data_IF_875569082933
#
_entry.id   IF_875569082933
#
_cell.length_a   1.000
_cell.length_b   1.000
_cell.length_c   1.000
_cell.angle_alpha   90.00
_cell.angle_beta   90.00
_cell.angle_gamma   90.00
#
_symmetry.space_group_name_H-M   'P 1'
#
loop_
_entity.id
_entity.type
_entity.pdbx_description
1 polymer ?
#
# COMPACT_ATOMS: atom_id res chain seq x y z
N UNK A 1 12.06 14.19 -4.17
CA UNK A 1 11.04 12.79 -4.15
C UNK A 1 12.24 11.94 -3.98
N UNK A 2 12.46 11.39 -2.90
CA UNK A 2 13.51 10.47 -3.02
C UNK A 2 12.91 8.72 -2.45
N UNK A 3 12.44 8.61 -3.21
CA UNK A 3 11.21 7.45 -3.21
C UNK A 3 12.32 6.34 -4.67
N UNK A 4 13.61 5.51 -3.97
CA UNK A 4 14.63 4.83 -4.78
C UNK A 4 14.34 3.42 -6.15
N UNK A 5 12.85 3.39 -5.52
CA UNK A 5 12.25 2.51 -6.72
C UNK A 5 11.02 2.95 -7.05
N UNK A 6 10.85 4.05 -7.34
CA UNK A 6 8.89 4.26 -8.02
C UNK A 6 8.30 3.48 -7.05
N UNK A 7 7.82 3.08 -5.67
CA UNK A 7 7.35 2.17 -4.98
C UNK A 7 5.85 2.91 -4.66
N UNK A 8 6.12 4.32 -4.41
CA UNK A 8 4.47 5.19 -4.25
C UNK A 8 4.26 5.64 -5.21
N UNK A 9 5.06 5.99 -6.67
CA UNK A 9 4.11 5.82 -7.74
C UNK A 9 3.61 4.80 -8.10
N UNK A 10 4.08 3.67 -8.00
CA UNK A 10 3.76 2.30 -8.79
C UNK A 10 2.37 1.96 -7.76
N UNK A 11 2.82 1.49 -6.89
CA UNK A 11 1.88 0.84 -5.75
C UNK A 11 1.16 1.45 -5.26
N UNK A 12 1.29 2.50 -4.18
CA UNK A 12 0.51 3.49 -3.97
C UNK A 12 -0.59 3.86 -5.15
N UNK A 13 -0.45 4.57 -5.73
CA UNK A 13 -1.37 5.57 -6.81
C UNK A 13 -1.63 4.39 -7.64
N UNK A 14 -0.87 3.14 -8.12
CA UNK A 14 -1.72 1.93 -8.70
C UNK A 14 -2.66 1.24 -7.74
N UNK A 15 -2.88 1.33 -6.65
CA UNK A 15 -3.44 0.71 -5.72
C UNK A 15 -4.37 1.40 -5.33
N UNK A 16 -4.49 2.57 -5.27
CA UNK A 16 -5.56 3.82 -5.84
C UNK A 16 -6.85 3.53 -6.52
N UNK A 17 -6.00 3.42 -7.72
CA UNK A 17 -6.59 3.33 -8.88
C UNK A 17 -7.30 2.48 -9.06
N UNK A 18 -6.72 1.20 -8.80
CA UNK A 18 -7.00 0.05 -8.96
C UNK A 18 -8.63 -0.66 -7.77
N UNK A 19 -8.08 -0.31 -6.73
CA UNK A 19 -9.60 -0.36 -5.83
C UNK A 19 -10.83 0.96 -5.79
N UNK A 20 -10.61 1.89 -6.24
CA UNK A 20 -11.22 3.00 -7.13
C UNK A 20 -12.08 1.93 -8.16
N UNK A 21 -11.45 1.33 -9.21
CA UNK A 21 -11.98 0.89 -10.60
C UNK A 21 -12.77 -0.48 -9.99
N UNK A 22 -12.44 -1.34 -9.09
CA UNK A 22 -12.58 -2.47 -8.14
C UNK A 22 -14.21 -1.92 -7.94
N UNK A 23 -14.34 -0.86 -7.24
CA UNK A 23 -15.73 -0.41 -6.81
C UNK A 23 -16.74 -0.62 -8.25
N UNK A 24 -16.33 -0.31 -9.45
CA UNK A 24 -16.84 -0.23 -10.70
C UNK A 24 -16.91 -1.19 -11.42
N UNK A 25 -16.18 -2.06 -11.81
CA UNK A 25 -15.79 -3.25 -11.87
C UNK A 25 -16.34 -4.56 -11.62
N UNK A 26 -16.46 -4.25 -10.38
CA UNK A 26 -17.16 -5.62 -9.68
C UNK A 26 -19.10 -5.86 -9.96
N UNK A 27 -19.49 -4.71 -10.98
CA UNK A 27 -21.11 -4.62 -11.03
C UNK A 27 -21.03 -5.91 -11.69
N UNK A 28 -21.75 -6.57 -11.69
CA UNK A 28 -22.49 -7.94 -12.52
C UNK A 28 -23.10 -7.69 -14.07
N UNK A 29 -23.45 -6.59 -14.46
CA UNK A 29 -23.74 -5.72 -15.28
C UNK A 29 -22.68 -5.90 -16.14
N UNK A 30 -21.61 -5.46 -16.03
CA UNK A 30 -20.18 -4.95 -16.68
C UNK A 30 -19.57 -6.41 -16.73
N UNK A 31 -20.02 -7.86 -16.43
CA UNK A 31 -19.18 -9.17 -16.02
C UNK A 31 -18.71 -9.44 -14.70
N UNK A 32 -18.87 -8.32 -13.33
CA UNK A 32 -18.05 -8.54 -12.45
C UNK A 32 -18.97 -9.47 -11.58
N UNK A 33 -18.06 -9.91 -10.81
CA UNK A 33 -18.90 -11.25 -9.64
C UNK A 33 -19.88 -10.67 -9.07
N UNK A 34 -19.93 -9.59 -8.36
CA UNK A 34 -20.98 -8.72 -7.62
C UNK A 34 -20.52 -8.49 -6.18
N UNK A 35 -21.44 -8.43 -5.51
CA UNK A 35 -21.23 -8.42 -3.89
C UNK A 35 -21.46 -9.85 -3.21
N UNK A 36 -20.94 -10.43 -1.84
CA UNK A 36 -21.44 -11.11 -1.33
C UNK A 36 -21.92 -10.50 -0.02
N UNK A 37 -23.44 -11.10 0.62
CA UNK A 37 -24.03 -10.89 1.92
C UNK A 37 -23.81 -12.13 2.79
N UNK A 38 -22.33 -11.79 3.48
CA UNK A 38 -22.10 -12.78 4.08
C UNK A 38 -22.87 -12.82 5.99
N UNK A 39 -24.16 -11.63 5.94
CA UNK A 39 -25.00 -11.89 7.09
C UNK A 39 -26.25 -12.29 6.54
N UNK A 40 -26.66 -11.66 5.74
CA UNK A 40 -28.10 -12.81 5.27
C UNK A 40 -28.05 -14.18 5.62
N UNK A 41 -27.26 -15.45 5.46
CA UNK A 41 -27.36 -16.73 6.01
C UNK A 41 -26.07 -17.13 6.47
N UNK A 42 -25.48 -17.27 7.52
CA UNK A 42 -24.03 -17.66 7.79
C UNK A 42 -24.12 -19.65 7.86
N UNK A 43 -22.68 -19.79 6.71
CA UNK A 43 -22.07 -20.63 6.26
C UNK A 43 -22.50 -20.89 4.96
N UNK A 44 -22.67 -19.58 4.24
CA UNK A 44 -23.45 -19.60 2.66
C UNK A 44 -23.08 -18.68 1.89
N UNK A 45 -23.02 -18.29 1.06
CA UNK A 45 -22.70 -17.30 -0.07
C UNK A 45 -23.81 -17.11 -0.58
N UNK A 46 -24.36 -16.05 -0.17
CA UNK A 46 -25.67 -15.24 -1.08
C UNK A 46 -25.22 -14.12 -1.53
N UNK A 47 -25.53 -13.51 -2.55
CA UNK A 47 -25.75 -12.51 -3.88
C UNK A 47 -26.11 -11.02 -2.87
N UNK A 48 -24.71 -10.12 -2.91
CA UNK A 48 -25.54 -8.82 -1.84
C UNK A 48 -25.77 -7.91 -3.14
N UNK A 49 -26.63 -7.05 -2.22
CA UNK A 49 -26.84 -5.92 -3.52
C UNK A 49 -25.77 -5.09 -3.78
N UNK A 50 -25.90 -5.07 -5.31
CA UNK A 50 -24.94 -4.46 -5.74
C UNK A 50 -25.56 -3.07 -5.88
N UNK A 51 -24.71 -1.97 -5.39
CA UNK A 51 -25.20 -0.24 -6.12
C UNK A 51 -23.68 0.23 -6.55
N UNK A 52 -23.53 1.25 -7.15
CA UNK A 52 -22.59 1.20 -7.70
C UNK A 52 -21.86 2.59 -7.41
N UNK A 53 -22.46 3.76 -6.98
CA UNK A 53 -22.21 4.49 -6.13
C UNK A 53 -21.71 4.37 -4.84
N UNK A 54 -22.45 3.33 -3.89
CA UNK A 54 -22.34 2.79 -2.86
C UNK A 54 -21.49 2.21 -2.73
N UNK A 55 -20.87 1.26 -3.74
CA UNK A 55 -19.31 0.23 -3.99
C UNK A 55 -18.62 1.25 -4.30
N UNK A 56 -18.15 2.62 -5.04
CA UNK A 56 -17.02 3.35 -4.95
C UNK A 56 -17.27 3.60 -3.81
N UNK A 57 -17.85 4.39 -3.26
CA UNK A 57 -18.12 5.28 -1.88
C UNK A 57 -17.29 4.51 -0.72
N UNK A 58 -17.48 2.90 -0.58
CA UNK A 58 -16.99 2.16 0.17
C UNK A 58 -15.38 1.85 0.02
N UNK A 59 -15.19 1.98 -1.50
CA UNK A 59 -13.74 1.75 -1.90
C UNK A 59 -13.04 2.55 -1.44
N UNK A 60 -13.70 4.40 -1.84
CA UNK A 60 -12.74 5.47 -1.17
C UNK A 60 -12.75 5.74 0.17
N UNK A 61 -13.81 4.99 1.36
CA UNK A 61 -13.49 4.71 2.41
C UNK A 61 -12.14 3.93 2.93
N UNK A 62 -12.75 2.69 2.22
CA UNK A 62 -11.21 1.73 2.30
C UNK A 62 -9.73 2.20 1.87
N UNK A 63 -9.59 3.14 0.65
CA UNK A 63 -8.51 3.64 0.53
C UNK A 63 -7.76 4.65 1.34
N UNK A 64 -8.72 5.80 2.17
CA UNK A 64 -8.90 6.61 2.60
C UNK A 64 -8.15 5.92 4.60
N UNK A 65 -8.89 5.06 4.89
CA UNK A 65 -8.37 4.67 6.26
C UNK A 65 -7.06 3.89 5.70
N UNK A 66 -6.51 3.01 4.65
CA UNK A 66 -5.44 2.56 4.62
C UNK A 66 -4.25 3.63 4.39
N UNK A 67 -4.48 4.53 3.65
CA UNK A 67 -3.44 5.69 3.54
C UNK A 67 -3.50 6.38 4.71
N UNK A 68 -3.95 6.41 5.81
CA UNK A 68 -3.98 6.90 7.40
C UNK A 68 -3.43 6.13 7.60
N UNK A 69 -3.57 4.73 8.22
CA UNK A 69 -3.32 4.06 9.09
C UNK A 69 -1.74 3.73 8.71
N UNK A 70 -1.70 3.26 7.31
CA UNK A 70 -0.02 3.02 6.77
C UNK A 70 0.91 4.42 6.97
N UNK A 71 0.35 5.42 6.75
CA UNK A 71 1.08 6.43 6.94
C UNK A 71 1.44 6.83 8.24
N UNK A 72 0.39 6.43 8.97
CA UNK A 72 0.46 7.51 10.46
C UNK A 72 1.36 6.32 11.35
N UNK A 73 0.82 4.78 10.93
CA UNK A 73 1.55 3.79 12.11
C UNK A 73 3.20 3.67 11.38
N UNK A 74 3.52 3.89 10.03
CA UNK A 74 4.87 3.65 9.83
C UNK A 74 5.51 4.62 9.86
N UNK A 75 4.74 5.81 9.86
CA UNK A 75 5.85 7.39 10.59
C UNK A 75 6.39 6.99 11.76
N UNK A 76 4.96 6.66 12.89
CA UNK A 76 5.49 6.06 14.20
C UNK A 76 6.89 5.39 14.47
N UNK A 77 6.40 3.97 13.60
CA UNK A 77 7.58 2.83 13.68
C UNK A 77 8.63 3.28 13.16
N UNK A 78 8.70 3.95 12.35
CA UNK A 78 10.08 4.28 11.37
C UNK A 78 10.97 5.58 12.57
N UNK A 79 10.34 6.40 13.24
CA UNK A 79 10.58 7.23 14.32
C UNK A 79 10.51 6.70 15.65
N UNK A 80 10.30 5.30 16.05
CA UNK A 80 10.91 5.02 17.13
C UNK A 80 11.89 4.24 16.85
N UNK A 81 12.06 3.26 15.65
CA UNK A 81 13.43 2.62 15.12
C UNK A 81 14.58 3.60 15.31
N UNK A 82 14.81 4.91 14.57
CA UNK A 82 15.16 5.40 14.28
C UNK A 82 16.04 6.55 15.23
N UNK A 83 15.16 6.58 17.11
CA UNK A 83 15.90 7.00 17.50
C UNK A 83 15.99 6.19 18.67
N UNK A 84 16.03 4.29 18.35
CA UNK A 84 16.73 4.05 19.23
C UNK A 84 18.13 3.05 18.68
N UNK A 85 18.03 3.22 17.11
CA UNK A 85 19.08 2.21 16.48
C UNK A 85 19.90 3.18 15.50
N UNK A 86 19.19 4.13 15.05
CA UNK A 86 19.42 5.10 13.90
C UNK A 86 19.00 3.97 12.38
N UNK A 87 18.10 4.56 11.64
CA UNK A 87 17.56 3.77 10.79
C UNK A 87 18.45 4.01 9.42
N UNK A 88 18.84 5.05 9.19
CA UNK A 88 19.59 5.85 7.68
C UNK A 88 20.64 5.93 8.47
N UNK A 89 21.75 5.60 7.70
CA UNK A 89 23.28 5.72 7.56
C UNK A 89 23.40 7.63 7.53
N UNK A 90 24.76 7.69 8.03
CA UNK A 90 25.19 8.72 7.90
C UNK A 90 25.42 9.41 6.51
N UNK A 91 25.11 10.74 6.05
CA UNK A 91 25.20 11.31 4.87
C UNK A 91 26.41 10.68 4.32
N UNK A 92 27.77 11.11 5.45
CA UNK A 92 28.88 10.50 4.60
C UNK A 92 28.83 9.24 4.49
N UNK A 93 28.50 8.29 5.03
CA UNK A 93 28.73 6.69 4.68
C UNK A 93 27.85 6.59 3.56
N UNK A 94 26.37 7.18 3.41
CA UNK A 94 25.42 7.10 2.45
C UNK A 94 26.43 7.28 1.32
N UNK A 95 26.79 8.71 0.88
CA UNK A 95 27.98 9.23 -0.09
C UNK A 95 28.89 8.03 -0.07
N UNK A 96 29.54 7.57 0.36
CA UNK A 96 30.75 6.95 0.07
C UNK A 96 30.60 5.29 -0.09
N UNK A 97 29.21 5.15 -0.07
CA UNK A 97 28.51 3.69 -0.40
C UNK A 97 28.20 2.86 0.50
N UNK A 98 27.21 2.03 0.80
CA UNK A 98 27.25 0.59 2.01
C UNK A 98 27.64 -0.35 1.72
N UNK A 99 27.79 -0.73 0.74
CA UNK A 99 29.09 -1.76 0.54
C UNK A 99 30.54 -1.83 1.02
N UNK A 100 31.39 -0.61 0.80
CA UNK A 100 32.30 0.43 1.50
C UNK A 100 32.16 0.19 3.08
N UNK A 101 31.26 0.88 3.42
CA UNK A 101 30.58 1.68 4.82
C UNK A 101 30.64 0.14 5.77
N UNK A 102 29.55 -0.20 5.35
CA UNK A 102 29.36 -1.29 6.09
C UNK A 102 29.39 -2.97 5.66
N UNK A 103 29.73 -3.14 4.37
CA UNK A 103 30.01 -4.40 4.03
C UNK A 103 31.43 -4.54 3.93
N UNK A 104 32.57 -3.49 3.79
CA UNK A 104 33.86 -3.74 3.39
C UNK A 104 34.14 -4.50 2.26
N UNK A 105 32.96 -4.16 1.68
CA UNK A 105 33.44 -4.78 -0.06
C UNK A 105 33.29 -3.90 -1.30
N UNK A 106 33.71 -4.14 -2.32
CA UNK A 106 33.78 -3.38 -3.65
C UNK A 106 32.61 -4.42 -4.52
N UNK A 107 31.57 -3.65 -5.04
CA UNK A 107 30.86 -4.40 -5.71
C UNK A 107 31.25 -5.04 -6.90
N UNK A 108 32.20 -4.09 -7.59
CA UNK A 108 33.05 -4.04 -8.60
C UNK A 108 34.58 -3.62 -8.68
N UNK A 109 35.21 -4.22 -9.33
CA UNK A 109 36.36 -3.75 -9.11
C UNK A 109 37.20 -3.95 -10.22
N UNK A 110 37.78 -2.66 -11.23
CA UNK A 110 38.20 -2.55 -12.35
C UNK A 110 39.47 -2.21 -12.57
#
# INVERSE_FOLDING_TARGET
YDDSLDVFGIHCVGGILGAIATGILVAPALGGTGLADYAAKPGEMVAGEYVMAVQVMAQLKAVGLTIVWSAVISAILYKVVDVILGLRPEEQREREGLDLTEHGERAYNY
#
